data_IF_291354434526
#
_entry.id   IF_291354434526
#
_cell.length_a   1.000
_cell.length_b   1.000
_cell.length_c   1.000
_cell.angle_alpha   90.00
_cell.angle_beta   90.00
_cell.angle_gamma   90.00
#
_symmetry.space_group_name_H-M   'P 1'
#
loop_
_entity.id
_entity.type
_entity.pdbx_description
1 polymer ?
#
# COMPACT_ATOMS: atom_id res chain seq x y z
N UNK A 1 -22.21 5.02 -4.48
CA UNK A 1 -20.59 3.93 -5.44
C UNK A 1 -19.34 5.25 -5.06
N UNK A 2 -18.76 4.30 -4.24
CA UNK A 2 -17.98 4.54 -4.11
C UNK A 2 -16.39 4.06 -5.17
N UNK A 3 -16.15 5.10 -6.17
CA UNK A 3 -15.14 5.40 -7.27
C UNK A 3 -14.08 4.61 -7.22
N UNK A 4 -13.94 3.50 -7.88
CA UNK A 4 -12.34 3.05 -7.22
C UNK A 4 -11.31 2.99 -8.34
N UNK A 5 -10.36 3.15 -8.14
CA UNK A 5 -9.11 3.45 -8.95
C UNK A 5 -8.37 2.42 -9.14
N UNK A 6 -7.44 1.62 -10.48
CA UNK A 6 -6.48 1.03 -10.17
C UNK A 6 -5.38 1.63 -10.12
N UNK A 7 -4.49 1.34 -9.24
CA UNK A 7 -3.55 1.98 -8.91
C UNK A 7 -1.93 0.52 -9.05
N UNK A 8 -1.13 1.36 -9.15
CA UNK A 8 0.39 0.09 -8.69
C UNK A 8 0.93 0.81 -7.16
N UNK A 9 1.14 -0.32 -6.54
CA UNK A 9 1.90 -0.62 -5.74
C UNK A 9 3.40 -0.96 -5.64
N UNK A 10 4.52 -0.15 -5.61
CA UNK A 10 5.73 -0.80 -5.24
C UNK A 10 6.55 -0.73 -4.15
N UNK A 11 6.91 -2.20 -4.14
CA UNK A 11 7.45 -2.60 -2.78
C UNK A 11 9.23 -2.56 -3.14
N UNK A 12 9.48 -1.78 -1.75
CA UNK A 12 11.32 -1.23 -1.62
C UNK A 12 11.69 -2.30 -0.18
N UNK A 13 12.81 -2.12 -0.48
CA UNK A 13 13.95 -2.82 1.18
C UNK A 13 12.84 -4.17 1.30
N UNK A 14 12.81 -4.21 2.89
CA UNK A 14 11.93 -5.02 3.59
C UNK A 14 10.69 -5.40 3.06
N UNK A 15 10.18 -4.57 2.78
CA UNK A 15 8.83 -4.36 2.32
C UNK A 15 8.98 -5.60 0.54
N UNK A 16 9.59 -5.32 -0.11
CA UNK A 16 10.06 -6.29 -1.54
C UNK A 16 9.93 -7.71 -1.22
N UNK A 17 10.96 -7.90 0.35
CA UNK A 17 11.40 -9.17 0.56
C UNK A 17 10.34 -10.08 1.18
N UNK A 18 9.65 -9.29 1.65
CA UNK A 18 8.15 -9.82 2.57
C UNK A 18 6.67 -10.02 1.46
N UNK A 19 6.95 -9.39 0.61
CA UNK A 19 6.09 -9.63 -0.16
C UNK A 19 6.69 -10.69 -1.10
N UNK A 20 7.55 -11.09 -1.34
CA UNK A 20 7.85 -11.57 -2.49
C UNK A 20 8.27 -11.24 -3.95
N UNK A 21 8.04 -10.04 -4.03
CA UNK A 21 7.44 -9.51 -5.29
C UNK A 21 7.89 -7.97 -5.28
N UNK A 22 8.17 -7.60 -6.95
CA UNK A 22 8.97 -5.80 -6.78
C UNK A 22 7.22 -4.97 -6.62
N UNK A 23 6.41 -5.27 -7.58
CA UNK A 23 4.99 -4.67 -7.33
C UNK A 23 3.51 -5.35 -7.62
N UNK A 24 2.79 -4.93 -7.38
CA UNK A 24 1.25 -5.48 -7.36
C UNK A 24 0.36 -4.21 -7.61
N UNK A 25 -0.70 -4.55 -8.68
CA UNK A 25 -1.77 -3.71 -9.16
C UNK A 25 -3.05 -4.35 -7.72
N UNK A 26 -2.96 -2.94 -7.28
CA UNK A 26 -4.53 -3.02 -6.45
C UNK A 26 -5.16 -2.00 -6.70
N UNK A 27 -6.84 -1.94 -6.75
CA UNK A 27 -8.43 -1.37 -6.50
C UNK A 27 -8.37 -0.83 -4.76
N UNK A 28 -8.23 0.93 -5.39
CA UNK A 28 -8.36 1.45 -3.99
C UNK A 28 -9.52 2.39 -4.35
N UNK A 29 -10.15 3.14 -3.45
CA UNK A 29 -11.45 4.36 -3.30
C UNK A 29 -10.19 5.26 -4.22
N UNK A 30 -10.67 5.94 -4.79
CA UNK A 30 -10.82 7.52 -5.28
C UNK A 30 -10.28 8.38 -4.97
N UNK A 31 -10.70 8.49 -3.34
CA UNK A 31 -10.37 9.70 -2.57
C UNK A 31 -10.36 8.61 -1.18
N UNK A 32 -9.14 8.47 -0.70
CA UNK A 32 -8.85 8.41 0.66
C UNK A 32 -7.94 8.91 1.48
N UNK A 33 -8.09 9.75 3.06
CA UNK A 33 -7.56 9.65 4.17
C UNK A 33 -6.20 9.31 4.09
N UNK A 34 -4.92 10.20 4.03
CA UNK A 34 -3.51 9.35 3.78
C UNK A 34 -3.91 8.09 5.24
N UNK A 35 -4.17 8.64 6.66
CA UNK A 35 -3.57 7.49 7.35
C UNK A 35 -5.16 5.67 7.32
N UNK A 36 -6.28 6.46 6.38
CA UNK A 36 -7.10 5.43 6.19
C UNK A 36 -5.89 4.65 5.32
N UNK A 37 -5.41 5.57 3.88
CA UNK A 37 -5.16 4.71 2.96
C UNK A 37 -3.48 3.43 3.63
N UNK A 38 -3.16 4.29 4.71
CA UNK A 38 -1.85 3.38 5.05
C UNK A 38 -2.65 2.22 5.91
N UNK A 39 -3.61 2.51 6.73
CA UNK A 39 -4.09 1.21 7.90
C UNK A 39 -5.11 0.14 6.46
N UNK A 40 -5.29 0.51 5.19
CA UNK A 40 -5.63 -0.35 4.20
C UNK A 40 -4.26 -1.13 3.86
N UNK A 41 -3.68 -0.52 3.38
CA UNK A 41 -2.60 -0.97 2.94
C UNK A 41 -1.78 -1.96 3.98
N UNK A 42 -1.06 -1.83 5.05
CA UNK A 42 -0.56 -2.43 5.97
C UNK A 42 -1.71 -3.52 6.94
N UNK A 43 -2.85 -3.51 6.73
CA UNK A 43 -3.38 -4.23 7.44
C UNK A 43 -4.56 -4.89 7.01
N UNK A 44 -4.97 -4.63 5.82
CA UNK A 44 -6.09 -5.11 4.94
C UNK A 44 -5.58 -6.00 3.59
N UNK A 45 -4.88 -5.20 2.83
CA UNK A 45 -4.40 -5.60 1.72
C UNK A 45 -3.00 -6.49 1.60
N UNK A 46 -2.24 -5.79 2.53
CA UNK A 46 -0.59 -6.56 2.37
C UNK A 46 -0.26 -7.02 4.00
N UNK A 47 -0.95 -7.65 4.98
CA UNK A 47 -1.53 -8.05 6.24
C UNK A 47 0.22 -7.93 6.77
N UNK A 48 0.87 -8.70 5.88
CA UNK A 48 2.48 -9.48 5.77
C UNK A 48 3.40 -8.10 6.76
N UNK A 49 2.96 -7.03 5.66
CA UNK A 49 3.94 -5.94 6.25
C UNK A 49 3.52 -4.62 7.03
N UNK A 50 2.58 -5.24 8.39
CA UNK A 50 2.16 -4.84 8.92
C UNK A 50 3.05 -4.37 10.44
N UNK A 51 3.65 -5.51 10.27
CA UNK A 51 5.17 -5.84 11.21
C UNK A 51 6.03 -4.52 11.00
N UNK A 52 6.27 -4.42 9.94
CA UNK A 52 7.38 -3.63 9.20
C UNK A 52 6.46 -1.69 9.29
N UNK A 53 4.92 -1.71 9.32
CA UNK A 53 4.57 -0.33 9.45
C UNK A 53 4.91 0.68 9.61
N UNK A 54 5.18 1.00 11.16
CA UNK A 54 5.79 1.86 11.96
C UNK A 54 7.24 2.46 11.67
N UNK A 55 7.86 1.63 10.55
CA UNK A 55 9.21 1.89 9.84
C UNK A 55 8.92 2.36 8.00
N UNK A 56 7.46 2.08 8.02
CA UNK A 56 7.52 2.28 6.29
C UNK A 56 6.80 3.89 6.18
N UNK A 57 7.68 4.35 4.83
CA UNK A 57 6.54 5.74 4.74
C UNK A 57 5.93 4.77 3.08
N UNK A 58 5.04 5.64 3.02
CA UNK A 58 4.18 5.34 1.65
C UNK A 58 4.35 6.79 0.90
N UNK A 59 4.90 6.54 -0.26
CA UNK A 59 4.74 7.45 -1.22
C UNK A 59 3.66 7.57 -2.54
N UNK A 60 3.15 8.63 -2.95
CA UNK A 60 1.92 8.44 -3.83
C UNK A 60 2.58 9.61 -5.21
N UNK A 61 2.63 8.87 -6.26
CA UNK A 61 3.09 9.61 -7.36
C UNK A 61 4.36 10.32 -7.36
N UNK A 62 5.23 9.64 -6.45
CA UNK A 62 6.45 9.77 -5.92
C UNK A 62 6.64 11.78 -6.02
N UNK A 63 5.63 11.82 -4.76
CA UNK A 63 5.50 13.11 -3.95
C UNK A 63 5.15 12.67 -2.20
#
# INVERSE_FOLDING_TARGET
>A
MDEEVEVRVLFFGKARELMDREEIKARLPRVLPYEKLRELIFTELFGVLECISASCVLAVDLR
#
